data_IF_707977356864
#
_entry.id   IF_707977356864
#
_cell.length_a   1.000
_cell.length_b   1.000
_cell.length_c   1.000
_cell.angle_alpha   90.00
_cell.angle_beta   90.00
_cell.angle_gamma   90.00
#
_symmetry.space_group_name_H-M   'P 1'
#
loop_
_entity.id
_entity.type
_entity.pdbx_description
1 polymer ?
#
# COMPACT_ATOMS: atom_id res chain seq x y z
N UNK A 1 -21.45 -70.99 -0.26
CA UNK A 1 -22.45 -69.94 -0.55
C UNK A 1 -21.82 -68.46 0.53
N UNK A 2 -21.83 -67.86 -1.13
CA UNK A 2 -20.72 -66.89 -0.37
C UNK A 2 -21.91 -65.46 -1.02
N UNK A 3 -22.24 -64.67 -0.36
CA UNK A 3 -23.31 -63.96 -0.59
C UNK A 3 -22.25 -62.06 -0.39
N UNK A 4 -22.19 -61.81 -1.43
CA UNK A 4 -21.44 -60.40 -1.68
C UNK A 4 -22.23 -59.20 -1.60
N UNK A 5 -22.24 -58.60 -0.69
CA UNK A 5 -23.20 -57.81 -0.01
C UNK A 5 -21.91 -56.21 -1.28
N UNK A 6 -23.00 -56.12 -2.49
CA UNK A 6 -22.98 -54.34 -3.45
C UNK A 6 -23.90 -53.57 -2.56
N UNK A 7 -23.27 -52.79 -1.68
CA UNK A 7 -23.73 -51.21 -1.62
C UNK A 7 -22.84 -50.01 -1.53
N UNK A 8 -22.69 -49.25 -1.76
CA UNK A 8 -22.47 -47.32 -1.25
C UNK A 8 -21.33 -47.10 -2.46
N UNK A 9 -21.73 -47.17 -3.61
CA UNK A 9 -20.85 -46.44 -4.09
C UNK A 9 -21.58 -44.74 -4.75
N UNK A 10 -22.89 -44.78 -4.47
CA UNK A 10 -23.69 -43.26 -4.07
C UNK A 10 -23.94 -41.96 -3.55
N UNK A 11 -23.55 -42.65 -2.26
CA UNK A 11 -23.11 -41.81 -1.07
C UNK A 11 -22.13 -40.58 -0.89
N UNK A 12 -21.15 -40.46 -2.17
CA UNK A 12 -20.09 -39.58 -2.23
C UNK A 12 -20.03 -38.57 -2.89
N UNK A 13 -20.87 -38.36 -3.93
CA UNK A 13 -21.41 -37.37 -4.83
C UNK A 13 -22.78 -35.65 -4.59
N UNK A 14 -22.87 -36.36 -3.38
CA UNK A 14 -23.95 -35.68 -2.75
C UNK A 14 -23.47 -34.08 -2.06
N UNK A 15 -22.10 -34.79 -1.24
CA UNK A 15 -21.38 -34.10 -0.69
C UNK A 15 -21.03 -32.49 -1.48
N UNK A 16 -20.30 -32.84 -2.50
CA UNK A 16 -19.43 -31.80 -2.98
C UNK A 16 -20.40 -30.49 -4.03
N UNK A 17 -21.46 -30.88 -3.88
CA UNK A 17 -22.33 -29.99 -4.61
C UNK A 17 -23.20 -28.53 -3.48
N UNK A 18 -22.67 -28.94 -2.17
CA UNK A 18 -23.47 -27.89 -1.03
C UNK A 18 -22.46 -27.03 -0.98
N UNK A 19 -21.07 -26.97 -1.31
CA UNK A 19 -20.03 -26.41 -0.68
C UNK A 19 -19.71 -25.21 -1.83
N UNK A 20 -20.33 -24.93 -3.01
CA UNK A 20 -20.06 -24.03 -4.01
C UNK A 20 -21.03 -23.08 -4.34
N UNK A 21 -22.03 -22.98 -3.39
CA UNK A 21 -22.62 -21.87 -2.71
C UNK A 21 -22.94 -20.74 -2.17
N UNK A 22 -21.64 -20.63 -1.72
CA UNK A 22 -21.33 -19.50 -0.82
C UNK A 22 -19.87 -18.43 -0.66
N UNK A 23 -19.55 -18.42 -2.26
CA UNK A 23 -18.71 -17.29 -2.74
C UNK A 23 -19.46 -16.57 -3.42
N UNK A 24 -20.83 -15.80 -3.75
CA UNK A 24 -21.79 -14.54 -3.90
C UNK A 24 -22.14 -13.74 -3.15
N UNK A 25 -21.26 -13.82 -1.85
CA UNK A 25 -21.35 -12.58 -1.19
C UNK A 25 -20.37 -11.77 -0.99
N UNK A 26 -19.81 -10.79 -2.09
CA UNK A 26 -19.10 -9.95 -2.11
C UNK A 26 -19.19 -10.01 -3.30
N UNK A 27 -20.43 -8.61 -3.95
CA UNK A 27 -20.70 -8.42 -5.54
C UNK A 27 -21.87 -7.53 -5.30
N UNK A 28 -21.97 -6.78 -4.48
CA UNK A 28 -23.34 -5.71 -4.26
C UNK A 28 -22.07 -4.16 -4.70
N UNK A 29 -21.71 -4.12 -6.00
CA UNK A 29 -20.80 -2.66 -6.79
C UNK A 29 -22.20 -1.27 -6.43
N UNK A 30 -22.90 -1.40 -5.75
CA UNK A 30 -23.63 -0.21 -4.72
C UNK A 30 -22.67 0.09 -3.61
N UNK A 31 -21.74 0.52 -4.03
CA UNK A 31 -21.20 0.97 -2.99
C UNK A 31 -21.18 2.68 -3.48
N UNK A 32 -21.37 2.75 -5.14
CA UNK A 32 -21.85 4.19 -5.24
C UNK A 32 -23.06 4.64 -5.78
N UNK A 33 -24.00 4.16 -5.16
CA UNK A 33 -25.33 4.54 -5.27
C UNK A 33 -25.62 5.72 -5.22
N UNK A 34 -25.87 6.68 -5.87
CA UNK A 34 -26.14 7.97 -5.62
C UNK A 34 -26.96 8.14 -5.11
N UNK A 35 -26.46 7.97 -3.85
CA UNK A 35 -27.63 7.96 -2.62
C UNK A 35 -27.99 9.67 -2.50
N UNK A 36 -28.94 10.07 -2.31
CA UNK A 36 -29.40 11.32 -1.96
C UNK A 36 -28.85 12.06 -0.99
N UNK A 37 -27.85 11.46 -0.20
CA UNK A 37 -27.41 12.20 0.46
C UNK A 37 -26.70 13.99 0.62
N UNK A 38 -27.08 14.30 1.21
CA UNK A 38 -26.47 15.89 1.05
C UNK A 38 -24.88 16.09 1.16
N UNK A 39 -24.08 16.25 -0.10
CA UNK A 39 -22.67 16.73 -0.02
C UNK A 39 -22.02 17.88 1.13
N UNK A 40 -21.14 17.42 2.00
CA UNK A 40 -20.65 18.74 2.78
C UNK A 40 -19.99 19.70 2.23
N UNK A 41 -20.22 20.78 2.51
CA UNK A 41 -18.87 21.43 1.94
C UNK A 41 -18.04 22.20 3.06
N UNK A 42 -16.43 22.28 2.30
CA UNK A 42 -15.34 22.73 3.35
C UNK A 42 -15.46 23.33 4.67
N UNK A 43 -16.44 24.03 5.07
CA UNK A 43 -16.41 24.16 6.31
C UNK A 43 -16.68 23.01 7.25
N UNK A 44 -18.35 22.19 6.74
CA UNK A 44 -18.22 20.97 7.14
C UNK A 44 -16.93 20.08 7.21
N UNK A 45 -16.77 19.80 6.70
CA UNK A 45 -15.74 19.06 6.37
C UNK A 45 -14.80 19.11 7.77
N UNK A 46 -14.30 20.57 7.58
CA UNK A 46 -13.32 21.09 8.77
C UNK A 46 -14.15 20.93 10.60
N UNK A 47 -15.07 20.59 10.44
CA UNK A 47 -15.84 19.94 11.65
C UNK A 47 -15.74 18.78 12.32
N UNK A 48 -15.75 17.77 11.09
CA UNK A 48 -15.34 16.25 11.23
C UNK A 48 -13.99 16.25 11.74
N UNK A 49 -12.34 17.20 11.14
CA UNK A 49 -11.51 16.91 11.73
C UNK A 49 -11.43 17.39 13.05
N UNK A 50 -10.49 16.14 13.53
CA UNK A 50 -10.40 16.46 14.81
C UNK A 50 -9.79 18.04 16.01
N UNK A 51 -10.08 18.60 17.02
CA UNK A 51 -10.00 19.58 16.96
C UNK A 51 -8.58 19.65 17.02
N UNK A 52 -7.84 18.65 17.54
CA UNK A 52 -6.09 18.60 18.18
C UNK A 52 -5.30 18.95 17.00
N UNK A 53 -6.01 18.75 15.48
CA UNK A 53 -5.29 18.89 14.77
C UNK A 53 -4.71 20.59 14.02
N UNK A 54 -3.40 20.13 14.15
CA UNK A 54 -3.06 21.52 12.97
C UNK A 54 -3.35 21.87 11.70
N UNK A 55 -4.31 22.88 11.21
CA UNK A 55 -4.30 23.29 9.84
C UNK A 55 -5.37 22.88 9.60
N UNK A 56 -6.28 22.64 10.08
CA UNK A 56 -7.95 21.91 10.07
C UNK A 56 -8.24 22.37 8.66
N UNK A 57 -8.08 23.76 8.02
CA UNK A 57 -8.62 24.40 7.18
C UNK A 57 -7.68 23.70 5.89
N UNK A 58 -6.55 23.86 5.63
CA UNK A 58 -5.55 23.01 4.68
C UNK A 58 -6.31 21.99 4.53
N UNK A 59 -6.17 20.90 5.89
CA UNK A 59 -7.02 19.38 5.68
C UNK A 59 -8.48 19.46 4.68
N UNK A 60 -9.14 20.01 5.15
CA UNK A 60 -10.49 20.15 4.71
C UNK A 60 -10.95 20.72 3.72
N UNK A 61 -9.82 21.71 3.07
CA UNK A 61 -9.68 21.74 1.63
C UNK A 61 -9.01 20.79 0.80
N UNK A 62 -8.17 19.78 1.23
CA UNK A 62 -7.19 19.32 0.63
C UNK A 62 -8.25 17.88 0.49
N UNK A 63 -9.10 17.99 1.19
CA UNK A 63 -9.90 16.27 1.46
C UNK A 63 -11.08 16.88 0.37
N UNK A 64 -11.32 18.23 0.64
CA UNK A 64 -12.58 18.07 -0.60
C UNK A 64 -12.32 18.34 -1.89
N UNK A 65 -10.96 19.31 -2.10
CA UNK A 65 -10.31 19.00 -3.51
C UNK A 65 -10.26 17.54 -4.36
N UNK A 66 -9.54 16.79 -3.39
CA UNK A 66 -8.96 15.30 -3.88
C UNK A 66 -10.48 14.70 -3.90
N UNK A 67 -11.78 14.48 -2.80
CA UNK A 67 -12.60 13.64 -3.37
C UNK A 67 -13.37 14.41 -4.46
N UNK A 68 -13.67 15.92 -5.01
CA UNK A 68 -14.26 16.16 -6.13
C UNK A 68 -13.22 15.72 -7.55
N UNK A 69 -11.92 15.51 -7.49
CA UNK A 69 -10.93 15.44 -8.28
C UNK A 69 -11.51 13.69 -8.76
N UNK A 70 -11.52 13.12 -7.41
CA UNK A 70 -11.17 11.48 -7.60
C UNK A 70 -13.08 11.30 -8.03
N UNK A 71 -14.00 11.93 -8.25
CA UNK A 71 -15.33 11.60 -8.39
C UNK A 71 -15.91 11.11 -6.75
N UNK A 72 -15.84 11.35 -5.65
CA UNK A 72 -16.07 10.47 -4.45
C UNK A 72 -17.20 11.48 -4.08
N UNK A 73 -18.25 11.41 -3.86
CA UNK A 73 -19.32 11.72 -3.35
C UNK A 73 -18.61 12.42 -1.67
N UNK A 74 -18.79 13.73 -1.39
CA UNK A 74 -18.71 14.37 -0.16
C UNK A 74 -19.85 14.12 0.64
N UNK A 75 -20.13 13.40 0.86
CA UNK A 75 -21.42 12.38 1.62
C UNK A 75 -20.36 12.63 3.49
N UNK A 76 -21.53 12.70 4.48
CA UNK A 76 -20.91 12.67 5.81
C UNK A 76 -20.43 10.90 5.79
N UNK A 77 -20.79 10.20 5.45
CA UNK A 77 -20.41 8.98 5.14
C UNK A 77 -18.95 8.64 5.05
N UNK A 78 -18.58 9.26 3.68
CA UNK A 78 -17.16 9.36 2.83
C UNK A 78 -16.38 9.70 3.26
N UNK A 79 -16.50 11.42 3.99
CA UNK A 79 -15.43 12.23 4.79
C UNK A 79 -15.02 11.41 5.83
N UNK A 80 -16.00 11.03 6.65
CA UNK A 80 -15.82 10.78 8.15
C UNK A 80 -15.27 9.17 7.92
N UNK A 81 -15.12 8.34 7.18
CA UNK A 81 -14.04 7.59 6.58
C UNK A 81 -13.02 7.93 6.58
N UNK A 82 -12.54 8.75 5.63
CA UNK A 82 -11.42 9.21 5.50
C UNK A 82 -10.80 10.10 6.07
N UNK A 83 -11.44 11.57 7.13
CA UNK A 83 -11.29 11.51 8.23
C UNK A 83 -10.63 10.60 9.27
N UNK A 84 -11.17 9.04 9.25
CA UNK A 84 -10.58 8.22 10.31
C UNK A 84 -9.50 7.31 9.82
N UNK A 85 -9.42 7.08 8.37
CA UNK A 85 -8.24 6.56 7.74
C UNK A 85 -7.46 7.69 8.29
N UNK A 86 -7.07 8.98 7.73
CA UNK A 86 -5.38 9.76 8.07
C UNK A 86 -5.38 10.12 9.25
N UNK A 87 -6.32 10.17 10.01
CA UNK A 87 -6.26 10.26 11.71
C UNK A 87 -5.76 8.85 12.23
N UNK A 88 -5.90 7.46 11.68
CA UNK A 88 -5.69 6.14 12.44
C UNK A 88 -3.85 5.96 11.52
N UNK A 89 -3.84 6.54 10.11
CA UNK A 89 -2.54 6.24 9.92
C UNK A 89 -1.28 7.42 9.97
N UNK A 90 -1.66 8.64 10.10
CA UNK A 90 -0.82 9.44 9.90
C UNK A 90 -1.05 10.79 11.21
N UNK A 91 -2.07 10.53 11.88
CA UNK A 91 -2.61 11.67 12.84
C UNK A 91 -2.65 12.88 12.08
N UNK A 92 -3.08 13.57 11.39
CA UNK A 92 -3.20 14.21 10.20
C UNK A 92 -1.10 14.89 10.14
N UNK A 93 -0.29 14.04 10.00
CA UNK A 93 0.58 14.40 10.07
C UNK A 93 1.02 14.37 7.81
N UNK A 94 1.15 15.17 7.60
CA UNK A 94 1.59 15.12 5.97
C UNK A 94 2.28 14.66 5.23
N UNK A 95 3.42 14.13 6.21
CA UNK A 95 5.01 13.28 5.91
C UNK A 95 5.05 12.97 7.10
N UNK A 96 4.57 11.85 7.49
CA UNK A 96 4.80 10.67 8.60
C UNK A 96 6.69 10.17 8.62
N UNK A 97 7.43 10.53 9.71
CA UNK A 97 8.05 9.26 10.18
C UNK A 97 8.00 8.29 10.01
N UNK A 98 8.35 7.28 9.39
CA UNK A 98 8.72 5.77 9.12
C UNK A 98 9.86 5.56 10.38
N UNK A 99 9.69 4.50 11.22
CA UNK A 99 10.60 3.85 12.19
C UNK A 99 11.62 3.28 11.04
N UNK A 100 12.84 3.17 10.91
CA UNK A 100 13.74 2.36 10.53
C UNK A 100 13.67 1.85 9.18
N UNK A 101 12.68 3.13 8.13
CA UNK A 101 12.88 3.15 6.49
C UNK A 101 13.71 3.23 6.26
N UNK A 102 14.72 4.13 6.22
CA UNK A 102 16.13 3.75 5.75
C UNK A 102 16.95 2.62 6.26
N UNK A 103 16.64 1.83 7.04
CA UNK A 103 17.81 1.04 7.24
C UNK A 103 16.80 -0.54 6.05
N UNK A 104 15.37 -0.72 6.21
CA UNK A 104 14.63 -1.45 5.35
C UNK A 104 14.52 -0.92 3.30
N UNK A 105 15.01 0.01 3.53
CA UNK A 105 15.30 0.85 2.08
C UNK A 105 16.49 -0.13 1.22
N UNK A 106 17.57 0.47 2.34
CA UNK A 106 18.83 -0.32 2.50
C UNK A 106 18.38 -1.97 1.75
N UNK A 107 17.95 -2.30 2.70
CA UNK A 107 18.20 -4.14 2.35
C UNK A 107 17.03 -4.27 1.77
N UNK A 108 15.96 -3.53 1.11
CA UNK A 108 15.18 -4.24 0.33
C UNK A 108 15.92 -4.15 -1.40
N UNK A 109 16.50 -2.72 -1.32
CA UNK A 109 17.47 -2.83 -3.00
C UNK A 109 18.30 -3.56 -2.72
N UNK A 110 18.88 -3.90 -1.74
CA UNK A 110 20.23 -5.23 -2.08
C UNK A 110 19.39 -6.06 -2.18
N UNK A 111 18.56 -7.56 -1.64
CA UNK A 111 17.81 -8.22 -1.87
C UNK A 111 17.23 -8.41 -3.30
N UNK A 112 16.25 -7.02 -3.36
CA UNK A 112 16.08 -7.21 -5.00
C UNK A 112 17.48 -6.87 -6.33
N UNK A 113 18.05 -6.55 -5.86
CA UNK A 113 19.45 -6.49 -6.72
C UNK A 113 20.05 -7.95 -6.81
N UNK A 114 20.21 -8.34 -6.25
CA UNK A 114 20.67 -10.52 -6.01
C UNK A 114 19.42 -11.00 -6.40
N UNK A 115 18.02 -10.69 -6.11
CA UNK A 115 17.11 -11.69 -6.92
C UNK A 115 16.91 -11.01 -8.31
N UNK A 116 16.57 -9.93 -8.62
CA UNK A 116 16.96 -10.01 -10.18
C UNK A 116 18.54 -10.52 -10.89
N UNK A 117 19.48 -10.39 -10.53
CA UNK A 117 20.18 -10.68 -11.49
C UNK A 117 20.17 -11.94 -10.70
N UNK A 118 20.49 -12.67 -9.77
CA UNK A 118 20.57 -14.21 -9.92
C UNK A 118 19.34 -14.76 -10.85
N UNK A 119 18.24 -14.16 -10.74
CA UNK A 119 17.09 -14.85 -11.92
C UNK A 119 17.88 -15.07 -13.39
N UNK A 120 17.82 -13.68 -13.69
CA UNK A 120 18.52 -13.79 -15.34
C UNK A 120 19.69 -14.05 -15.64
N UNK A 121 20.76 -14.17 -14.88
CA UNK A 121 21.94 -14.39 -15.08
C UNK A 121 22.53 -14.98 -14.30
N UNK A 122 22.00 -16.17 -13.49
CA UNK A 122 22.70 -17.61 -13.15
C UNK A 122 23.24 -17.01 -11.72
N UNK A 123 23.82 -17.96 -10.61
CA UNK A 123 23.97 -17.31 -9.46
C UNK A 123 25.63 -16.53 -9.54
N UNK A 124 26.15 -17.43 -10.49
CA UNK A 124 27.29 -16.67 -10.76
C UNK A 124 27.86 -15.60 -11.38
N UNK A 125 27.36 -15.27 -12.42
CA UNK A 125 26.88 -13.92 -13.40
C UNK A 125 25.93 -12.69 -12.10
N UNK A 126 24.54 -13.45 -11.90
CA UNK A 126 23.94 -12.62 -10.80
C UNK A 126 24.78 -11.76 -9.93
N UNK A 127 25.48 -12.28 -9.41
CA UNK A 127 26.13 -11.84 -7.69
C UNK A 127 27.32 -10.80 -7.99
N UNK A 128 27.90 -11.08 -9.22
CA UNK A 128 28.76 -9.94 -9.93
C UNK A 128 27.98 -8.90 -10.09
N UNK A 129 27.36 -9.25 -11.00
CA UNK A 129 26.59 -7.90 -11.16
C UNK A 129 26.05 -7.23 -10.07
N UNK A 130 25.36 -8.03 -8.97
CA UNK A 130 24.60 -7.10 -8.18
C UNK A 130 25.54 -6.68 -7.52
N UNK A 131 27.01 -7.49 -6.91
CA UNK A 131 28.23 -6.73 -6.60
C UNK A 131 28.81 -5.25 -6.91
N UNK A 132 28.71 -5.45 -8.59
CA UNK A 132 29.05 -4.26 -9.20
C UNK A 132 28.02 -2.52 -8.44
N UNK A 133 26.67 -3.35 -8.97
CA UNK A 133 25.59 -2.08 -8.77
C UNK A 133 25.92 -1.54 -6.87
N UNK A 134 25.78 -2.69 -6.50
CA UNK A 134 26.20 -2.29 -4.37
C UNK A 134 27.47 -1.18 -4.77
N UNK A 135 28.57 -1.56 -5.38
CA UNK A 135 29.82 -1.05 -5.60
C UNK A 135 29.31 0.64 -5.89
N UNK A 136 28.93 0.79 -6.78
CA UNK A 136 28.22 1.92 -7.94
C UNK A 136 27.39 3.09 -6.53
N UNK A 137 26.50 2.54 -5.64
CA UNK A 137 25.66 2.90 -5.05
C UNK A 137 26.70 3.23 -3.56
N UNK A 138 27.92 2.99 -3.24
CA UNK A 138 28.64 3.26 -2.49
C UNK A 138 29.70 4.13 -2.58
N UNK A 139 29.73 4.38 -4.11
CA UNK A 139 31.13 5.96 -4.20
C UNK A 139 30.27 6.82 -5.09
N UNK A 140 28.59 6.58 -5.51
CA UNK A 140 28.25 7.43 -6.21
C UNK A 140 26.92 8.48 -4.69
N UNK A 141 26.68 9.70 -5.33
CA UNK A 141 27.58 10.53 -6.08
C UNK A 141 28.81 10.84 -5.61
N UNK A 142 29.44 10.60 -4.58
CA UNK A 142 30.63 10.71 -3.52
C UNK A 142 30.60 9.58 -2.56
N UNK A 143 31.90 8.99 -2.20
CA UNK A 143 32.51 8.26 -1.24
C UNK A 143 31.59 8.65 0.23
N UNK A 144 32.42 9.51 0.64
CA UNK A 144 32.15 10.59 1.80
C UNK A 144 30.63 10.52 2.22
N UNK A 145 29.43 10.64 1.12
CA UNK A 145 28.03 11.04 1.38
C UNK A 145 27.35 10.51 0.11
N UNK A 146 27.47 8.90 -0.07
CA UNK A 146 27.09 7.92 -0.39
C UNK A 146 25.61 7.81 -0.64
N UNK A 147 24.72 7.33 -1.94
CA UNK A 147 23.42 6.84 -1.94
C UNK A 147 22.79 5.72 -1.14
N UNK A 148 23.86 4.90 -0.30
CA UNK A 148 23.98 3.97 0.65
C UNK A 148 23.38 4.76 2.17
N UNK A 149 24.65 5.65 1.95
CA UNK A 149 24.29 6.60 3.34
C UNK A 149 23.37 7.42 3.42
N UNK A 150 23.00 7.76 2.27
CA UNK A 150 21.42 8.63 2.55
C UNK A 150 20.78 8.48 2.23
N UNK A 151 20.57 7.07 1.77
CA UNK A 151 19.60 5.79 2.03
C UNK A 151 18.95 5.55 3.63
N UNK A 152 19.95 5.82 4.39
CA UNK A 152 20.58 5.55 5.65
C UNK A 152 19.49 6.40 6.36
N UNK A 153 19.80 7.38 5.67
CA UNK A 153 19.58 8.71 6.95
C UNK A 153 17.73 9.32 6.45
N UNK A 154 17.38 8.41 5.49
CA UNK A 154 15.49 9.10 5.33
C UNK A 154 14.66 8.30 6.49
N UNK A 155 14.03 9.31 6.75
CA UNK A 155 12.92 9.08 7.88
C UNK A 155 11.24 8.85 7.54
N UNK A 156 11.30 10.02 6.28
CA UNK A 156 10.33 9.74 5.34
C UNK A 156 9.98 9.34 4.02
N UNK A 157 8.73 8.85 3.53
CA UNK A 157 8.29 7.98 2.38
C UNK A 157 9.08 9.21 1.25
N UNK A 158 8.46 10.79 1.68
CA UNK A 158 8.83 11.73 0.77
C UNK A 158 10.39 12.01 0.49
N UNK A 159 11.57 11.52 1.57
CA UNK A 159 12.74 11.81 1.13
C UNK A 159 13.70 10.40 0.89
N UNK A 160 12.75 9.41 0.79
CA UNK A 160 12.92 8.24 -0.08
C UNK A 160 12.80 8.39 -1.42
N UNK A 161 11.87 9.13 -1.97
CA UNK A 161 11.18 9.17 -3.38
C UNK A 161 12.17 9.89 -4.03
N UNK A 162 11.79 11.52 -3.31
CA UNK A 162 12.97 12.54 -3.99
C UNK A 162 14.88 11.85 -3.98
N UNK A 163 15.22 11.10 -2.89
CA UNK A 163 16.39 10.33 -3.14
C UNK A 163 16.59 9.42 -4.49
N UNK A 164 15.87 8.84 -4.80
CA UNK A 164 14.85 8.06 -5.84
C UNK A 164 15.08 8.78 -7.27
N UNK A 165 14.62 9.44 -7.24
CA UNK A 165 14.60 10.29 -8.11
C UNK A 165 15.84 10.79 -8.36
N UNK A 166 16.56 11.27 -7.63
CA UNK A 166 17.86 11.96 -7.97
C UNK A 166 19.15 10.57 -8.58
N UNK A 167 18.68 9.58 -7.97
CA UNK A 167 19.54 8.37 -8.00
C UNK A 167 19.48 7.97 -9.79
N UNK A 168 17.91 8.51 -10.74
CA UNK A 168 18.03 7.72 -11.41
C UNK A 168 17.84 8.97 -12.83
N UNK A 169 17.93 10.27 -12.17
CA UNK A 169 18.08 11.74 -13.35
C UNK A 169 19.45 11.30 -13.93
#
# INVERSE_FOLDING_TARGET
MKKTLFISSHLKSLSILALSLSLVACGDGSWWSKNNEPTLEEDQIKRLIPPRVNNRNSWAKDIFSITDQLDIPQTKKNICSIVAVVDQESNFVADPQVPGLGEKAVKEVQDRLEEKFKDKLGDGLGGTVAGYFQEVLKNQPIPEDNYLSQMRRVKTERELDELYREMFA
#
